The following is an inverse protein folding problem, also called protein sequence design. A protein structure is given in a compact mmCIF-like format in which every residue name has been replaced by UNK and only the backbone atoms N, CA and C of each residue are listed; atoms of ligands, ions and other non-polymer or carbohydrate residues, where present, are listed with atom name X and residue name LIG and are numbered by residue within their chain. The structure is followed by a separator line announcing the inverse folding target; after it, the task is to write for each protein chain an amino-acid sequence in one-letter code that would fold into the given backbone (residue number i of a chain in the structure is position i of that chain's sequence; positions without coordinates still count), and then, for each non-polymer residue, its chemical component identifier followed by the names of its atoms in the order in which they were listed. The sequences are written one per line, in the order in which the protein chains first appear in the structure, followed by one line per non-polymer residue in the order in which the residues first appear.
data_IF_016414697219
#
_entry.id   IF_016414697219
#
_cell.length_a   1.000
_cell.length_b   1.000
_cell.length_c   1.000
_cell.angle_alpha   90.00
_cell.angle_beta   90.00
_cell.angle_gamma   90.00
#
_symmetry.space_group_name_H-M   'P 1'
#
loop_
_entity.id
_entity.type
_entity.pdbx_description
1 polymer ?
#
# COMPACT_ATOMS: atom_id res chain seq x y z
N UNK A 1 -15.30 -29.55 46.28
CA UNK A 1 -15.64 -30.55 44.54
C UNK A 1 -14.79 -30.04 43.31
N UNK A 2 -13.12 -30.51 43.24
CA UNK A 2 -12.07 -30.21 42.36
C UNK A 2 -12.71 -31.35 41.53
N UNK A 3 -12.66 -30.12 40.42
CA UNK A 3 -12.75 -30.97 38.77
C UNK A 3 -11.75 -30.45 37.67
N UNK A 4 -10.36 -30.58 37.42
CA UNK A 4 -9.71 -30.89 36.85
C UNK A 4 -9.87 -32.16 35.55
N UNK A 5 -9.99 -30.96 34.66
CA UNK A 5 -9.94 -32.18 32.88
C UNK A 5 -8.68 -31.24 32.19
N UNK A 6 -7.72 -32.13 31.56
CA UNK A 6 -6.74 -31.58 30.37
C UNK A 6 -6.88 -32.68 29.47
N UNK A 7 -6.20 -31.93 28.32
CA UNK A 7 -5.94 -32.58 27.02
C UNK A 7 -6.44 -32.70 26.35
N UNK A 8 -6.54 -32.64 24.70
CA UNK A 8 -5.47 -32.48 24.04
C UNK A 8 -5.33 -31.68 23.18
N UNK A 9 -4.03 -31.83 22.29
CA UNK A 9 -3.16 -31.31 21.22
C UNK A 9 -3.45 -32.40 20.05
N UNK A 10 -3.69 -31.33 19.33
CA UNK A 10 -3.75 -31.86 17.60
C UNK A 10 -3.08 -31.18 16.87
N UNK A 11 -1.91 -31.42 16.44
CA UNK A 11 -1.41 -30.80 15.27
C UNK A 11 -1.55 -31.63 13.90
N UNK A 12 -1.85 -30.76 12.98
CA UNK A 12 -1.74 -31.24 11.87
C UNK A 12 -1.72 -30.17 10.44
N UNK A 13 -0.34 -30.75 9.81
CA UNK A 13 0.83 -30.33 9.27
C UNK A 13 0.00 -30.73 7.77
N UNK A 14 -0.53 -29.56 6.79
CA UNK A 14 -0.60 -29.92 5.69
C UNK A 14 -0.10 -29.20 4.26
N UNK A 15 0.65 -29.56 4.54
CA UNK A 15 1.84 -29.44 3.15
C UNK A 15 1.16 -29.77 1.66
N UNK A 16 1.10 -29.34 0.61
CA UNK A 16 0.62 -29.26 -0.40
C UNK A 16 1.09 -28.31 -1.50
N UNK A 17 2.29 -28.79 -2.51
CA UNK A 17 3.32 -28.15 -3.60
C UNK A 17 2.48 -28.50 -4.54
N UNK A 18 1.89 -27.25 -5.00
CA UNK A 18 1.21 -28.02 -6.74
C UNK A 18 2.03 -26.81 -7.78
N UNK A 19 2.84 -27.32 -8.02
CA UNK A 19 3.36 -27.03 -9.36
C UNK A 19 2.24 -27.38 -10.81
N UNK A 20 1.73 -26.12 -11.54
CA UNK A 20 1.68 -26.34 -12.57
C UNK A 20 2.17 -25.59 -13.64
N UNK A 21 3.02 -26.33 -14.75
CA UNK A 21 3.09 -25.86 -15.88
C UNK A 21 2.44 -25.69 -16.88
N UNK A 22 2.52 -24.95 -17.79
CA UNK A 22 2.30 -25.70 -19.31
C UNK A 22 1.12 -24.41 -19.74
N UNK A 23 1.03 -23.76 -20.41
CA UNK A 23 0.37 -23.55 -22.09
C UNK A 23 -0.06 -21.98 -22.19
N UNK A 24 0.97 -21.78 -23.42
CA UNK A 24 0.82 -20.81 -24.44
C UNK A 24 0.37 -21.12 -25.70
N UNK A 25 -1.28 -20.61 -25.52
CA UNK A 25 -2.38 -20.69 -26.71
C UNK A 25 -2.15 -19.29 -27.38
N UNK A 26 -1.65 -18.94 -28.59
CA UNK A 26 -1.53 -17.83 -29.77
C UNK A 26 -2.87 -18.36 -30.63
N UNK A 27 -3.93 -17.78 -30.71
CA UNK A 27 -4.92 -17.69 -31.70
C UNK A 27 -6.05 -16.76 -31.16
N UNK A 28 -6.27 -15.66 -31.82
CA UNK A 28 -6.24 -15.30 -33.83
C UNK A 28 -7.70 -14.82 -33.57
N UNK A 29 -7.76 -13.32 -34.47
CA UNK A 29 -8.37 -13.04 -35.41
C UNK A 29 -9.93 -12.04 -34.36
N UNK A 30 -9.76 -10.53 -34.44
CA UNK A 30 -10.60 -9.62 -35.11
C UNK A 30 -10.30 -8.94 -35.77
N UNK A 31 -10.12 -8.65 -37.58
CA UNK A 31 -10.04 -7.62 -38.24
C UNK A 31 -11.77 -6.67 -38.56
N UNK A 32 -11.27 -5.61 -38.42
CA UNK A 32 -12.84 -4.76 -39.01
C UNK A 32 -12.00 -3.57 -39.32
N UNK A 33 -12.67 -3.60 -41.22
CA UNK A 33 -11.72 -2.69 -41.93
C UNK A 33 -11.74 -1.32 -41.98
N UNK A 34 -10.88 -0.34 -42.36
CA UNK A 34 -11.56 0.28 -43.40
C UNK A 34 -10.10 0.57 -44.72
N UNK A 35 -10.56 0.57 -45.99
CA UNK A 35 -9.81 1.13 -47.16
C UNK A 35 -8.32 0.98 -48.18
N UNK A 36 -8.82 0.83 -49.30
CA UNK A 36 -8.05 0.69 -50.33
C UNK A 36 -8.26 1.96 -51.52
N UNK A 37 -6.98 2.12 -51.65
CA UNK A 37 -6.65 1.82 -53.20
C UNK A 37 -4.92 2.52 -53.29
N UNK A 38 -4.50 1.24 -53.94
CA UNK A 38 -3.08 1.35 -55.11
C UNK A 38 -2.56 0.14 -55.86
N UNK A 39 -3.15 -0.50 -56.32
CA UNK A 39 -2.32 -1.40 -57.29
C UNK A 39 -0.50 -0.53 -57.28
N UNK A 40 0.28 -1.13 -57.01
CA UNK A 40 1.87 -1.47 -57.25
C UNK A 40 2.82 -2.47 -57.24
N UNK A 41 2.95 -3.47 -58.01
CA UNK A 41 4.43 -4.19 -57.50
C UNK A 41 5.09 -3.11 -57.91
N UNK A 42 6.22 -3.21 -56.71
CA UNK A 42 7.62 -2.95 -57.04
C UNK A 42 8.43 -3.55 -56.06
N UNK A 43 9.03 -4.62 -55.74
CA UNK A 43 9.53 -5.17 -55.30
C UNK A 43 11.14 -4.44 -55.78
N UNK A 44 11.48 -3.08 -55.12
CA UNK A 44 13.09 -2.74 -54.99
C UNK A 44 13.10 -1.89 -54.48
N UNK A 45 13.97 -2.00 -53.49
CA UNK A 45 14.58 -1.60 -51.85
C UNK A 45 14.36 -1.16 -50.84
N UNK A 46 15.02 -2.17 -49.92
CA UNK A 46 15.13 -2.01 -48.46
C UNK A 46 15.74 -1.03 -47.98
N UNK A 47 15.73 0.38 -48.23
CA UNK A 47 16.44 1.64 -47.80
C UNK A 47 16.00 3.16 -48.00
N UNK A 48 15.38 3.18 -46.29
CA UNK A 48 15.68 4.92 -46.31
C UNK A 48 14.47 5.44 -46.72
N UNK A 49 12.98 5.45 -45.97
CA UNK A 49 12.23 6.17 -45.43
C UNK A 49 12.06 7.02 -44.11
N UNK A 50 12.95 7.36 -43.67
CA UNK A 50 12.83 8.11 -42.37
C UNK A 50 11.39 9.04 -42.28
N UNK A 51 10.59 7.92 -41.86
CA UNK A 51 9.36 8.71 -40.62
C UNK A 51 10.30 8.95 -39.32
N UNK A 52 9.83 10.29 -39.38
CA UNK A 52 10.27 11.16 -37.85
C UNK A 52 9.66 10.03 -36.99
N UNK A 53 9.85 9.13 -36.05
CA UNK A 53 9.37 8.29 -35.56
C UNK A 53 9.50 8.81 -34.24
N UNK A 54 8.30 9.86 -34.17
CA UNK A 54 7.52 9.82 -32.98
C UNK A 54 7.16 9.41 -32.07
N UNK A 55 6.21 8.55 -32.79
CA UNK A 55 5.51 7.25 -31.62
C UNK A 55 6.64 6.55 -31.11
N UNK A 56 7.86 6.36 -32.16
CA UNK A 56 8.77 5.09 -31.91
C UNK A 56 9.22 6.15 -30.09
N UNK A 57 9.98 7.04 -30.62
CA UNK A 57 10.20 7.81 -29.14
C UNK A 57 10.28 7.71 -27.96
N UNK A 58 8.77 7.99 -28.14
CA UNK A 58 7.34 8.39 -27.30
C UNK A 58 7.65 6.48 -26.44
N UNK A 59 7.38 5.63 -27.21
CA UNK A 59 7.09 4.47 -26.83
C UNK A 59 8.96 3.65 -26.34
N UNK A 60 9.68 4.17 -26.85
CA UNK A 60 10.96 4.14 -26.34
C UNK A 60 11.57 5.09 -25.27
N UNK A 61 10.69 6.02 -24.66
CA UNK A 61 10.81 6.97 -23.60
C UNK A 61 10.09 6.50 -22.57
N UNK A 62 8.67 5.40 -22.73
CA UNK A 62 7.86 5.80 -21.90
C UNK A 62 8.93 3.87 -21.64
N UNK A 63 8.68 3.00 -22.41
CA UNK A 63 10.27 2.02 -22.20
C UNK A 63 11.26 2.36 -20.83
N UNK A 64 11.57 3.61 -21.57
CA UNK A 64 13.09 3.82 -20.60
C UNK A 64 12.59 4.72 -19.42
N UNK A 65 11.30 5.13 -19.45
CA UNK A 65 10.80 5.89 -17.79
C UNK A 65 10.22 4.68 -17.11
N UNK A 66 9.58 3.38 -17.80
CA UNK A 66 9.07 1.73 -16.60
C UNK A 66 10.36 1.07 -16.51
N UNK A 67 11.51 1.02 -17.11
CA UNK A 67 12.32 0.74 -17.11
C UNK A 67 13.21 1.46 -15.68
N UNK A 68 13.41 2.47 -15.49
CA UNK A 68 14.59 2.90 -14.81
C UNK A 68 13.60 2.93 -13.48
N UNK A 69 12.48 3.11 -13.48
CA UNK A 69 11.09 2.64 -11.97
C UNK A 69 11.59 1.54 -11.24
N UNK A 70 12.61 0.71 -11.90
CA UNK A 70 12.26 -0.87 -11.65
C UNK A 70 13.70 -1.69 -11.30
N UNK A 71 14.70 -1.36 -12.11
CA UNK A 71 16.05 -1.47 -11.64
C UNK A 71 16.90 -1.18 -10.54
N UNK A 72 16.15 -0.69 -9.57
CA UNK A 72 16.65 -0.43 -7.78
C UNK A 72 17.12 -1.53 -7.46
N UNK A 73 17.97 -1.78 -6.42
CA UNK A 73 17.63 -3.93 -5.75
C UNK A 73 15.78 -3.53 -4.86
N UNK A 74 15.41 -4.03 -4.86
CA UNK A 74 14.19 -4.37 -4.07
C UNK A 74 13.99 -3.68 -2.53
N UNK A 75 13.75 -2.58 -2.23
CA UNK A 75 13.62 -1.59 -1.07
C UNK A 75 13.45 -2.64 -0.16
N UNK A 76 14.84 -2.16 0.82
CA UNK A 76 15.52 -3.00 1.90
C UNK A 76 14.00 -2.80 2.95
N UNK A 77 13.21 -3.54 3.34
CA UNK A 77 12.17 -3.33 4.31
C UNK A 77 12.33 -2.05 5.27
N UNK A 78 11.87 -1.17 6.14
CA UNK A 78 12.19 -0.17 6.65
C UNK A 78 12.91 -0.59 7.82
N UNK A 79 13.57 -0.34 9.04
CA UNK A 79 13.57 -0.17 10.59
C UNK A 79 12.13 0.31 10.81
N UNK A 80 12.14 -0.42 12.10
CA UNK A 80 11.07 0.44 12.92
C UNK A 80 11.25 1.50 13.58
N UNK A 81 10.58 2.73 13.48
CA UNK A 81 10.60 3.53 14.17
C UNK A 81 10.28 4.04 15.48
N UNK A 82 11.92 4.30 16.18
CA UNK A 82 11.79 4.57 17.72
C UNK A 82 10.89 5.41 18.46
N UNK A 83 10.07 6.65 17.09
CA UNK A 83 9.03 7.28 18.08
C UNK A 83 7.82 6.63 18.25
N UNK A 84 7.81 5.27 17.40
CA UNK A 84 6.36 4.66 16.95
C UNK A 84 5.62 3.42 18.13
N UNK A 85 7.17 3.17 19.00
CA UNK A 85 7.27 2.11 19.81
C UNK A 85 6.05 2.40 21.08
N UNK A 86 5.45 3.59 21.58
CA UNK A 86 5.02 4.12 22.32
C UNK A 86 3.38 4.29 21.56
N UNK A 87 2.96 4.29 20.40
CA UNK A 87 1.62 3.73 19.77
C UNK A 87 0.76 2.83 19.68
N UNK A 88 -0.61 3.11 19.98
CA UNK A 88 -1.51 1.95 20.48
C UNK A 88 -1.29 0.83 19.58
N UNK A 89 -0.92 -0.29 19.67
CA UNK A 89 -1.02 -1.89 18.81
C UNK A 89 -1.78 -2.54 18.21
N UNK A 90 -2.27 -2.85 16.98
CA UNK A 90 -3.25 -3.33 16.86
C UNK A 90 -2.75 -4.92 16.04
N UNK A 91 -3.25 -6.05 16.07
CA UNK A 91 -3.39 -7.26 15.30
C UNK A 91 -4.57 -7.51 14.75
N UNK A 92 -4.43 -7.97 13.37
CA UNK A 92 -5.03 -8.81 12.50
C UNK A 92 -4.41 -9.46 11.12
N UNK A 93 -5.25 -8.93 9.86
CA UNK A 93 -5.10 -9.13 8.33
C UNK A 93 -5.04 -8.18 7.70
N UNK A 94 -4.10 -8.65 6.38
CA UNK A 94 -4.63 -7.56 5.24
C UNK A 94 -4.46 -8.55 4.59
N UNK A 95 -6.02 -8.97 3.72
CA UNK A 95 -5.80 -10.73 3.07
C UNK A 95 -5.72 -11.52 3.55
N UNK A 96 -4.40 -12.01 3.45
CA UNK A 96 -4.48 -13.28 4.12
C UNK A 96 -3.49 -13.30 5.12
N UNK A 97 -2.26 -12.12 5.12
CA UNK A 97 -1.47 -11.78 5.63
C UNK A 97 -1.67 -11.19 6.86
N UNK A 98 -0.77 -11.86 8.80
CA UNK A 98 -1.03 -11.39 9.30
C UNK A 98 -0.49 -10.37 9.77
N UNK A 99 -1.05 -9.09 10.41
CA UNK A 99 -0.26 -7.80 10.29
C UNK A 99 0.18 -7.27 11.79
N UNK A 100 0.44 -6.58 12.35
CA UNK A 100 1.08 -5.86 13.41
C UNK A 100 1.22 -4.37 13.05
N UNK A 101 0.32 -3.84 13.66
CA UNK A 101 -0.31 -2.32 13.21
C UNK A 101 0.41 -1.26 14.50
N UNK A 102 0.99 -0.27 14.61
CA UNK A 102 0.91 1.09 15.53
C UNK A 102 0.76 2.14 14.38
N UNK A 103 -1.13 2.61 15.30
CA UNK A 103 -0.84 3.62 15.04
C UNK A 103 -1.72 4.28 15.99
N UNK A 104 -1.44 6.31 15.82
CA UNK A 104 -1.81 6.62 16.75
C UNK A 104 -2.14 8.23 15.87
N UNK A 105 -2.64 9.31 16.69
CA UNK A 105 -3.02 10.84 15.73
C UNK A 105 -1.51 11.39 15.46
N UNK A 106 -1.26 11.86 14.33
CA UNK A 106 0.07 12.80 14.20
C UNK A 106 -0.27 13.84 15.18
N UNK A 107 0.89 14.06 15.71
CA UNK A 107 0.96 15.50 16.32
C UNK A 107 1.09 16.65 15.45
N UNK A 108 0.38 17.58 15.80
CA UNK A 108 0.87 18.70 15.41
C UNK A 108 -0.01 19.05 14.49
N UNK A 109 -1.03 17.95 14.22
CA UNK A 109 -2.22 17.81 12.80
C UNK A 109 -3.12 17.42 13.19
N UNK A 110 -4.00 18.15 12.79
CA UNK A 110 -5.71 17.77 13.73
C UNK A 110 -6.57 16.77 12.68
N UNK A 111 -6.57 16.33 12.60
CA UNK A 111 -7.75 15.17 12.05
C UNK A 111 -6.71 14.62 11.18
N UNK A 112 -5.38 14.34 11.57
CA UNK A 112 -4.26 13.36 10.78
C UNK A 112 -4.17 11.94 11.91
N UNK A 113 -3.89 10.66 11.28
CA UNK A 113 -2.94 9.74 11.85
C UNK A 113 -1.43 9.47 10.97
N UNK A 114 -1.14 8.74 11.75
CA UNK A 114 0.34 8.02 11.70
C UNK A 114 0.95 6.87 12.37
N UNK A 115 1.66 6.08 11.35
CA UNK A 115 2.06 4.82 12.05
C UNK A 115 3.00 3.99 11.07
N UNK A 116 3.14 2.46 11.52
CA UNK A 116 3.94 1.85 11.21
C UNK A 116 2.75 0.29 11.13
N UNK A 117 3.00 -0.80 10.06
CA UNK A 117 2.85 -1.79 10.10
C UNK A 117 3.54 -2.74 9.77
N UNK A 118 3.99 -4.37 10.35
CA UNK A 118 4.73 -5.43 9.76
C UNK A 118 4.35 -6.26 9.12
N UNK A 119 4.51 -7.14 7.92
CA UNK A 119 3.03 -8.26 7.51
C UNK A 119 3.93 -9.41 7.51
N UNK A 120 3.64 -10.58 7.95
CA UNK A 120 4.02 -12.14 8.17
C UNK A 120 5.45 -12.02 9.44
N UNK A 121 6.13 -12.42 9.38
CA UNK A 121 7.59 -12.37 9.76
C UNK A 121 8.35 -11.53 8.77
N UNK A 122 8.42 -10.84 8.00
CA UNK A 122 9.16 -9.83 7.26
C UNK A 122 9.81 -9.13 8.25
N UNK A 123 11.17 -8.95 8.33
CA UNK A 123 11.96 -8.36 8.88
C UNK A 123 11.82 -6.45 8.59
N UNK A 124 10.86 -5.98 8.95
CA UNK A 124 10.79 -3.89 8.32
C UNK A 124 8.90 -4.10 8.47
N UNK A 125 9.14 -2.42 8.41
CA UNK A 125 8.07 -2.02 8.51
C UNK A 125 7.66 -1.39 7.09
N UNK A 126 5.83 -1.17 6.79
CA UNK A 126 5.78 0.15 6.25
C UNK A 126 4.93 1.35 6.78
N UNK A 127 5.66 2.68 6.31
CA UNK A 127 5.08 3.53 7.10
C UNK A 127 3.66 4.10 6.58
N UNK A 128 2.96 4.31 7.63
CA UNK A 128 1.39 5.11 7.10
C UNK A 128 1.40 6.37 7.76
N UNK A 129 0.29 7.08 6.90
CA UNK A 129 0.05 8.90 6.84
C UNK A 129 -1.25 8.90 6.74
N UNK A 130 -1.95 9.51 6.97
CA UNK A 130 -3.23 9.94 6.32
C UNK A 130 -4.66 10.80 7.42
N UNK A 131 -5.06 11.16 6.56
CA UNK A 131 -6.67 11.36 7.41
C UNK A 131 -7.38 10.63 8.07
N UNK A 132 -8.35 11.17 9.21
CA UNK A 132 -9.23 11.09 9.85
C UNK A 132 -10.10 11.65 10.39
N UNK A 133 -11.04 11.06 9.49
CA UNK A 133 -12.70 12.48 10.23
C UNK A 133 -13.37 11.20 10.66
N UNK A 134 -14.58 11.25 11.45
CA UNK A 134 -15.48 10.72 11.97
C UNK A 134 -15.95 9.24 12.06
N UNK A 135 -14.44 8.58 12.21
CA UNK A 135 -14.40 7.43 12.47
C UNK A 135 -13.89 6.64 10.91
N UNK A 136 -13.77 7.28 10.04
CA UNK A 136 -13.25 6.70 9.07
C UNK A 136 -11.74 7.21 8.70
N UNK A 137 -11.15 6.99 7.56
CA UNK A 137 -9.84 7.30 7.47
C UNK A 137 -9.39 6.69 6.02
N UNK A 138 -8.51 7.84 6.02
CA UNK A 138 -7.96 7.28 4.33
C UNK A 138 -6.33 7.73 4.61
N UNK A 139 -5.65 6.81 4.33
CA UNK A 139 -3.91 6.63 4.65
C UNK A 139 -3.49 6.10 3.33
N UNK A 140 -1.87 6.65 3.41
CA UNK A 140 -1.46 6.13 2.22
C UNK A 140 -0.18 5.39 2.88
N UNK A 141 0.18 4.30 2.28
CA UNK A 141 1.72 3.42 2.51
C UNK A 141 2.74 3.70 1.60
N UNK A 142 3.78 3.97 2.52
CA UNK A 142 5.20 3.69 2.27
C UNK A 142 6.25 2.46 2.55
N UNK A 143 6.46 2.15 1.62
CA UNK A 143 7.81 0.56 1.91
C UNK A 143 9.76 1.76 2.33
N UNK A 144 9.18 2.88 1.33
CA UNK A 144 10.93 3.75 1.66
C UNK A 144 10.74 5.15 2.07
N UNK A 145 9.43 5.57 2.83
CA UNK A 145 9.38 6.75 3.36
C UNK A 145 9.21 7.66 1.96
N UNK A 146 9.25 7.51 0.28
CA UNK A 146 8.95 8.65 -0.31
C UNK A 146 7.97 8.39 -1.27
N UNK A 147 7.57 6.70 -1.49
CA UNK A 147 6.73 6.89 -2.51
C UNK A 147 5.87 6.13 -1.73
N UNK A 148 4.16 6.46 -2.48
CA UNK A 148 2.95 5.71 -2.30
C UNK A 148 3.44 3.60 -2.60
N UNK A 149 3.08 3.28 -2.37
CA UNK A 149 3.34 1.87 -2.72
C UNK A 149 1.78 1.02 -1.82
N UNK A 150 0.83 2.05 -1.52
CA UNK A 150 -0.71 0.91 -1.30
C UNK A 150 -1.53 2.12 -0.28
N UNK A 151 -3.12 1.89 -0.95
CA UNK A 151 -4.02 3.10 -0.28
C UNK A 151 -4.36 2.53 0.49
N UNK A 152 -5.20 2.74 1.93
CA UNK A 152 -5.89 2.19 2.71
C UNK A 152 -7.03 3.01 3.11
N UNK A 153 -8.47 2.62 2.71
CA UNK A 153 -9.29 3.24 2.99
C UNK A 153 -9.71 2.38 4.28
N UNK A 154 -11.02 2.72 5.05
CA UNK A 154 -11.68 2.47 6.00
C UNK A 154 -12.21 3.01 7.41
N UNK A 155 -12.49 2.06 8.26
CA UNK A 155 -12.86 2.49 9.74
C UNK A 155 -12.38 2.78 10.82
N UNK A 156 -12.46 2.77 11.83
CA UNK A 156 -11.86 3.07 13.20
C UNK A 156 -13.53 2.92 13.94
N UNK A 157 -14.03 1.43 14.36
CA UNK A 157 -15.34 1.61 15.51
C UNK A 157 -15.43 2.22 16.48
N UNK A 158 -16.48 1.97 17.47
CA UNK A 158 -16.63 2.22 18.74
C UNK A 158 -16.20 1.31 19.75
N UNK A 159 -15.61 0.06 19.24
CA UNK A 159 -14.30 -0.96 19.69
C UNK A 159 -13.05 -1.08 19.22
N UNK A 160 -12.44 0.39 18.54
CA UNK A 160 -11.55 -0.03 17.78
C UNK A 160 -10.69 -0.51 16.75
N UNK A 161 -11.86 -0.91 16.37
CA UNK A 161 -11.35 -2.41 15.12
C UNK A 161 -10.99 -1.21 13.90
N UNK A 162 -9.90 -1.74 13.72
CA UNK A 162 -9.57 -0.68 12.28
C UNK A 162 -10.33 -1.56 10.83
N UNK A 163 -10.94 -1.68 9.74
CA UNK A 163 -11.10 -2.43 8.67
C UNK A 163 -11.59 -1.76 7.79
N UNK A 164 -11.53 -2.19 6.47
CA UNK A 164 -12.07 -1.73 5.13
C UNK A 164 -11.17 -2.11 4.12
N UNK A 165 -10.76 -1.90 3.62
CA UNK A 165 -9.68 -2.18 1.64
C UNK A 165 -8.55 -1.29 2.15
N UNK A 166 -7.13 -2.33 1.52
CA UNK A 166 -5.57 -2.15 1.21
C UNK A 166 -6.11 -1.91 -0.91
N UNK A 167 -5.75 -0.95 -1.61
CA UNK A 167 -5.18 -0.68 -2.66
C UNK A 167 -4.17 -0.83 -3.41
N UNK A 168 -3.74 -2.03 -4.10
CA UNK A 168 -2.29 -1.41 -4.99
C UNK A 168 -2.18 0.12 -6.22
N UNK A 169 -1.69 0.79 -5.95
CA UNK A 169 -1.40 2.01 -6.82
C UNK A 169 -0.99 1.42 -8.00
N UNK A 170 -0.71 0.72 -8.53
CA UNK A 170 0.03 0.40 -9.63
C UNK A 170 -1.04 -0.59 -10.05
N UNK A 171 -1.27 -1.20 -9.55
CA UNK A 171 -2.60 -2.22 -9.96
C UNK A 171 -3.83 -1.87 -9.32
N UNK A 172 -4.94 -1.03 -9.36
CA UNK A 172 -6.19 -0.85 -8.87
C UNK A 172 -6.79 -2.22 -8.95
N UNK A 173 -6.86 -3.33 -9.43
CA UNK A 173 -7.64 -4.22 -9.73
C UNK A 173 -7.03 -5.03 -8.89
N UNK A 174 -6.24 -4.79 -7.91
CA UNK A 174 -5.83 -5.88 -6.40
C UNK A 174 -6.42 -4.87 -5.39
N UNK A 175 -7.58 -5.22 -4.72
CA UNK A 175 -7.65 -5.18 -3.68
C UNK A 175 -7.71 -5.97 -2.42
N UNK A 176 -7.31 -5.84 -1.04
CA UNK A 176 -6.88 -6.70 -0.18
C UNK A 176 -7.85 -5.81 0.94
N UNK A 177 -8.97 -6.81 1.77
CA UNK A 177 -9.97 -6.68 2.80
C UNK A 177 -8.61 -6.69 4.26
N UNK A 178 -8.94 -5.69 5.01
CA UNK A 178 -8.29 -5.88 5.78
C UNK A 178 -9.12 -5.91 7.57
N UNK A 179 -9.00 -6.49 8.40
CA UNK A 179 -9.35 -6.32 9.84
C UNK A 179 -8.54 -6.44 11.24
N UNK A 180 -8.29 -5.48 11.78
CA UNK A 180 -7.39 -5.66 12.66
C UNK A 180 -7.99 -4.73 14.00
N UNK A 181 -7.50 -5.60 15.07
CA UNK A 181 -7.92 -5.26 16.35
C UNK A 181 -6.96 -4.33 17.42
N UNK A 182 -7.35 -3.75 18.11
CA UNK A 182 -6.33 -3.31 19.77
C UNK A 182 -6.01 -5.05 20.12
N UNK A 183 -4.55 -4.94 20.28
CA UNK A 183 -3.60 -5.80 21.21
C UNK A 183 -3.09 -5.10 22.49
N UNK A 184 -4.48 -5.12 23.80
CA UNK A 184 -4.04 -4.61 24.77
C UNK A 184 -4.99 -3.61 25.25
N UNK A 185 -4.54 -1.88 25.39
CA UNK A 185 -5.13 -0.88 25.64
C UNK A 185 -6.28 -0.39 24.39
N UNK A 186 -7.41 -0.49 24.67
CA UNK A 186 -8.66 0.13 24.06
C UNK A 186 -8.60 1.43 23.80
N UNK A 187 -8.25 1.95 22.99
CA UNK A 187 -8.41 3.44 22.63
C UNK A 187 -9.37 4.17 21.90
N UNK A 188 -10.49 4.65 22.46
CA UNK A 188 -11.71 4.43 21.25
C UNK A 188 -12.50 6.09 21.38
N UNK A 189 -12.81 7.59 20.68
CA UNK A 189 -11.77 7.22 19.38
C UNK A 189 -9.88 6.65 19.68
N UNK A 190 -9.31 6.00 19.08
CA UNK A 190 -8.13 6.13 19.14
C UNK A 190 -6.82 7.29 19.65
N UNK A 191 -7.70 8.89 19.69
CA UNK A 191 -7.26 9.70 20.18
C UNK A 191 -9.00 10.90 20.11
N UNK A 192 -9.02 11.23 21.18
CA UNK A 192 -10.20 12.88 20.86
C UNK A 192 -9.80 13.56 20.01
N UNK A 193 -9.84 13.44 18.78
CA UNK A 193 -10.47 14.18 17.74
C UNK A 193 -11.29 15.61 17.72
N UNK A 194 -12.23 15.67 18.57
CA UNK A 194 -13.47 16.39 18.99
C UNK A 194 -12.45 17.78 19.01
N UNK A 195 -12.96 18.86 18.50
CA UNK A 195 -12.78 20.29 18.43
C UNK A 195 -12.68 20.41 19.80
N UNK A 196 -13.03 20.18 20.71
CA UNK A 196 -13.59 20.57 22.25
C UNK A 196 -12.96 19.39 23.12
N UNK A 197 -11.73 18.47 22.69
CA UNK A 197 -11.33 17.22 23.52
C UNK A 197 -10.11 17.68 24.26
N UNK A 198 -10.04 19.24 24.37
CA UNK A 198 -9.02 19.36 25.19
C UNK A 198 -7.48 19.02 25.19
N UNK A 199 -7.53 18.41 23.77
CA UNK A 199 -5.72 17.92 23.48
C UNK A 199 -5.61 18.73 22.56
N UNK A 200 -4.79 19.85 22.51
CA UNK A 200 -4.26 21.09 21.93
C UNK A 200 -3.10 20.26 20.95
N UNK A 201 -3.74 19.88 19.60
CA UNK A 201 -2.95 19.87 18.53
C UNK A 201 -1.92 20.52 17.97
N UNK A 202 -2.11 22.21 18.23
CA UNK A 202 -1.53 22.94 17.68
C UNK A 202 0.01 23.23 17.31
N UNK A 203 -0.05 23.03 15.98
CA UNK A 203 1.33 22.94 15.66
C UNK A 203 2.14 24.19 16.69
N UNK A 204 3.75 23.61 17.01
CA UNK A 204 4.46 24.56 17.48
C UNK A 204 4.54 25.92 16.91
N UNK A 205 4.61 26.98 17.32
CA UNK A 205 4.42 28.43 16.91
C UNK A 205 5.94 28.20 15.84
N UNK A 206 5.70 28.63 14.86
CA UNK A 206 6.50 28.59 13.52
C UNK A 206 8.19 29.24 14.31
N UNK A 207 9.18 28.85 14.55
CA UNK A 207 10.74 29.36 14.70
C UNK A 207 10.85 30.26 13.70
N UNK A 208 10.02 31.75 14.46
CA UNK A 208 10.72 33.19 13.95
C UNK A 208 11.80 33.10 13.56
N UNK A 209 12.67 33.03 12.13
CA UNK A 209 14.15 32.96 11.92
C UNK A 209 14.41 34.15 11.52
N UNK A 210 14.16 35.46 12.27
CA UNK A 210 14.32 36.97 12.26
C UNK A 210 15.10 37.25 13.50
N UNK A 211 16.67 37.22 13.43
CA UNK A 211 17.07 37.79 15.05
C UNK A 211 16.90 39.28 14.19
N UNK A 212 16.36 40.09 14.53
CA UNK A 212 16.38 41.45 14.97
C UNK A 212 18.08 41.90 15.04
N UNK A 213 18.76 42.70 13.62
CA UNK A 213 19.94 43.49 13.59
C UNK A 213 19.60 44.86 14.61
#
# INVERSE_FOLDING_TARGET
MSLSLPVSLSLAAGLAAATLAGAALAAGATELSTDTPGTANAASDASQVQGFGINQAIREGEARRGAQLSTGPAPKALAPRPEYASLPVYVGTLGDQPVRLRLGPKPDERDSVHGEYSVGRAGGVRLLAGEFENGAFLMEESNDGTHVTGNWEGTIDGAGIVHGNWTDPANPAIVLPFMIRPLGVLVIPPFDMAPNSGITYAPPAPKSSISGR
#
